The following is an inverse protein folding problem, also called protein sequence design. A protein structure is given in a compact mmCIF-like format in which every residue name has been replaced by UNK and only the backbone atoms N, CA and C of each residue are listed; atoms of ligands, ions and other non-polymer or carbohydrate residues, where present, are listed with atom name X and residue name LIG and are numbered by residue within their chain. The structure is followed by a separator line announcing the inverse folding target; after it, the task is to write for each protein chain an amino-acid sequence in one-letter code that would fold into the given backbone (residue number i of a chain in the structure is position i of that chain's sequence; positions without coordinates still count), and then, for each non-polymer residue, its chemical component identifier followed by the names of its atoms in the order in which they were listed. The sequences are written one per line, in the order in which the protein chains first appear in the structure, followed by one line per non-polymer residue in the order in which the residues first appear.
data_IF_369814302220
#
_entry.id   IF_369814302220
#
_cell.length_a   1.000
_cell.length_b   1.000
_cell.length_c   1.000
_cell.angle_alpha   90.00
_cell.angle_beta   90.00
_cell.angle_gamma   90.00
#
_symmetry.space_group_name_H-M   'P 1'
#
loop_
_entity.id
_entity.type
_entity.pdbx_description
1 polymer ?
#
# COMPACT_ATOMS: atom_id res chain seq x y z
N UNK A 1 39.52 -12.53 6.19
CA UNK A 1 38.88 -11.16 6.38
C UNK A 1 38.66 -10.72 5.23
N UNK A 2 37.36 -10.56 5.22
CA UNK A 2 37.04 -9.41 4.14
C UNK A 2 37.22 -8.04 4.16
N UNK A 3 37.53 -7.23 3.30
CA UNK A 3 38.04 -5.95 3.54
C UNK A 3 36.95 -5.14 3.75
N UNK A 4 37.30 -3.78 4.68
CA UNK A 4 36.16 -3.38 5.74
C UNK A 4 35.51 -2.67 4.35
N UNK A 5 36.02 -2.27 3.44
CA UNK A 5 34.57 -1.83 2.31
C UNK A 5 33.40 -2.73 1.88
N UNK A 6 33.65 -4.47 1.74
CA UNK A 6 32.75 -5.39 1.15
C UNK A 6 31.68 -5.35 2.71
N UNK A 7 32.25 -5.39 4.19
CA UNK A 7 31.37 -5.18 5.40
C UNK A 7 30.55 -4.17 4.85
N UNK A 8 30.77 -2.74 5.22
CA UNK A 8 29.85 -1.66 5.08
C UNK A 8 29.05 -1.89 3.69
N UNK A 9 29.55 -2.06 2.47
CA UNK A 9 28.66 -2.72 1.53
C UNK A 9 27.39 -3.52 1.93
N UNK A 10 27.96 -4.55 2.39
CA UNK A 10 27.00 -5.72 3.05
C UNK A 10 25.88 -4.88 4.17
N UNK A 11 26.11 -4.30 5.01
CA UNK A 11 25.37 -3.73 5.73
C UNK A 11 24.24 -2.29 5.83
N UNK A 12 24.77 -1.81 4.46
CA UNK A 12 23.89 -0.93 3.52
C UNK A 12 22.55 -1.38 3.31
N UNK A 13 22.99 -2.46 2.31
CA UNK A 13 22.39 -3.51 1.52
C UNK A 13 21.14 -4.10 2.89
N UNK A 14 21.78 -4.41 3.95
CA UNK A 14 21.19 -5.23 4.81
C UNK A 14 19.90 -3.75 5.86
N UNK A 15 20.47 -2.61 5.86
CA UNK A 15 19.74 -1.97 6.42
C UNK A 15 18.64 -1.33 5.26
N UNK A 16 19.29 -0.90 4.03
CA UNK A 16 17.86 -1.13 3.00
C UNK A 16 16.88 -2.40 3.02
N UNK A 17 17.19 -3.32 3.08
CA UNK A 17 16.63 -4.81 2.98
C UNK A 17 15.60 -4.62 4.51
N UNK A 18 16.19 -3.99 5.64
CA UNK A 18 15.12 -3.78 6.65
C UNK A 18 14.06 -2.75 6.67
N UNK A 19 14.82 -1.85 5.95
CA UNK A 19 13.93 -0.30 5.76
C UNK A 19 12.47 -0.56 5.04
N UNK A 20 12.80 -1.28 3.99
CA UNK A 20 11.98 -1.73 2.83
C UNK A 20 11.21 -2.97 3.20
N UNK A 21 11.31 -3.87 4.44
CA UNK A 21 10.85 -5.28 5.11
C UNK A 21 9.38 -4.05 5.93
N UNK A 22 9.70 -3.33 6.55
CA UNK A 22 8.87 -2.45 7.44
C UNK A 22 8.20 -1.13 6.58
N UNK A 23 8.37 -0.72 5.53
CA UNK A 23 7.29 -0.27 4.59
C UNK A 23 6.54 -1.13 4.19
N UNK A 24 6.84 -2.09 3.73
CA UNK A 24 5.95 -3.13 3.23
C UNK A 24 4.71 -3.83 4.35
N UNK A 25 5.12 -4.07 5.59
CA UNK A 25 5.04 -4.59 6.62
C UNK A 25 3.61 -3.26 6.59
N UNK A 26 4.02 -1.85 6.85
CA UNK A 26 3.28 -1.05 7.06
C UNK A 26 1.72 -0.77 6.38
N UNK A 27 2.47 -0.92 4.73
CA UNK A 27 1.14 -0.90 3.33
C UNK A 27 0.19 -2.17 3.78
N UNK A 28 0.90 -3.52 4.13
CA UNK A 28 -0.07 -4.65 4.28
C UNK A 28 -0.74 -4.25 5.35
N UNK A 29 -0.31 -3.50 6.72
CA UNK A 29 -1.29 -3.30 7.87
C UNK A 29 -2.43 -2.09 7.26
N UNK A 30 -2.28 -1.48 6.50
CA UNK A 30 -3.11 -0.26 5.84
C UNK A 30 -3.96 -0.94 5.04
N UNK A 31 -3.47 -2.17 4.16
CA UNK A 31 -4.83 -2.69 3.48
C UNK A 31 -5.25 -3.58 4.47
N UNK A 32 -4.71 -4.34 5.42
CA UNK A 32 -5.84 -5.17 6.31
C UNK A 32 -7.13 -4.28 7.25
N UNK A 33 -6.37 -3.31 7.61
CA UNK A 33 -6.86 -2.41 8.53
C UNK A 33 -8.24 -1.28 7.63
N UNK A 34 -9.71 -2.11 8.44
CA UNK A 34 -10.75 -1.22 8.03
C UNK A 34 -10.88 0.36 7.74
N UNK A 35 -9.66 1.02 8.98
CA UNK A 35 -9.76 2.58 9.22
C UNK A 35 -8.90 3.36 8.19
N UNK A 36 -9.41 4.58 8.01
CA UNK A 36 -8.30 5.76 7.16
C UNK A 36 -7.22 5.91 7.85
N UNK A 37 -6.14 6.04 6.89
CA UNK A 37 -4.75 6.16 7.59
C UNK A 37 -4.74 7.84 7.80
N UNK A 38 -4.17 8.46 9.39
CA UNK A 38 -4.08 9.66 9.51
C UNK A 38 -3.24 10.33 8.15
N UNK A 39 -3.24 11.97 8.67
CA UNK A 39 -2.28 12.65 7.44
C UNK A 39 -1.06 12.54 8.18
N UNK A 40 -0.42 12.18 8.93
CA UNK A 40 0.93 11.84 9.10
C UNK A 40 1.24 10.74 8.17
N UNK A 41 0.64 9.23 8.34
CA UNK A 41 0.87 7.91 7.70
C UNK A 41 0.57 8.80 5.99
N UNK A 42 -0.02 9.22 5.66
CA UNK A 42 -0.20 9.65 4.11
C UNK A 42 0.64 9.88 3.80
N UNK A 43 1.25 11.53 4.56
CA UNK A 43 2.52 12.63 4.01
C UNK A 43 3.90 11.68 4.12
N UNK A 44 4.26 10.92 5.19
CA UNK A 44 5.36 9.67 5.15
C UNK A 44 5.47 9.01 3.62
N UNK A 45 4.26 8.27 3.73
CA UNK A 45 4.12 7.52 2.37
C UNK A 45 4.26 8.01 1.13
N UNK A 46 3.87 9.16 0.93
CA UNK A 46 3.75 10.85 0.00
C UNK A 46 5.39 10.99 -0.23
N UNK A 47 5.99 10.98 0.86
CA UNK A 47 7.85 11.45 1.16
C UNK A 47 8.72 10.01 0.31
N UNK A 48 8.46 8.80 0.58
CA UNK A 48 8.93 7.72 -0.15
C UNK A 48 9.97 7.34 -0.75
N UNK A 49 11.04 7.28 -1.28
CA UNK A 49 12.16 7.35 -2.25
C UNK A 49 12.66 5.96 -2.20
N UNK A 50 12.66 5.59 -3.34
CA UNK A 50 13.44 4.11 -3.56
C UNK A 50 15.10 4.16 -3.24
N UNK A 51 15.44 3.15 -2.41
CA UNK A 51 17.09 3.66 -2.11
C UNK A 51 17.81 3.07 -3.17
N UNK A 52 18.69 4.18 -3.31
CA UNK A 52 19.62 4.06 -4.41
C UNK A 52 21.09 3.93 -3.50
N UNK A 53 22.20 3.85 -4.95
CA UNK A 53 23.74 4.10 -4.87
C UNK A 53 23.91 2.67 -4.03
N UNK A 54 23.30 1.46 -3.41
CA UNK A 54 23.62 0.31 -2.60
C UNK A 54 24.68 -0.52 -3.57
N UNK A 55 25.18 -0.18 -4.84
CA UNK A 55 25.80 -1.15 -5.82
C UNK A 55 24.65 -2.44 -6.28
N UNK A 56 25.45 -3.36 -6.57
CA UNK A 56 25.25 -5.16 -6.73
C UNK A 56 24.07 -5.24 -5.55
N UNK A 57 23.68 -6.28 -5.51
CA UNK A 57 22.94 -7.02 -4.55
C UNK A 57 24.43 -8.17 -4.10
N UNK A 58 24.35 -8.08 -2.52
CA UNK A 58 25.52 -9.08 -2.08
C UNK A 58 24.68 -10.74 -2.47
N UNK A 59 25.39 -11.19 -2.36
CA UNK A 59 24.45 -13.43 -2.87
C UNK A 59 24.08 -13.37 -1.46
N UNK A 60 24.65 -13.50 -0.49
CA UNK A 60 23.56 -14.10 0.83
C UNK A 60 22.30 -13.02 0.73
N UNK A 61 22.33 -12.38 0.27
CA UNK A 61 21.25 -11.38 0.46
C UNK A 61 20.16 -12.18 -0.65
N UNK A 62 20.03 -12.36 -1.53
CA UNK A 62 19.14 -12.85 -2.35
C UNK A 62 18.23 -13.57 -2.37
N UNK A 63 17.96 -14.15 -1.08
CA UNK A 63 16.62 -14.93 -0.84
C UNK A 63 15.84 -14.03 0.06
N UNK A 64 16.41 -13.24 1.25
CA UNK A 64 15.75 -12.28 1.37
C UNK A 64 15.07 -11.29 0.33
N UNK A 65 16.27 -10.44 -0.76
CA UNK A 65 15.56 -9.68 -1.42
C UNK A 65 14.56 -10.02 -2.40
N UNK A 66 14.58 -11.52 -2.63
CA UNK A 66 13.51 -11.98 -3.73
C UNK A 66 11.94 -12.01 -2.54
N UNK A 67 12.08 -13.01 -1.37
CA UNK A 67 11.20 -12.85 -0.72
C UNK A 67 10.14 -11.79 -0.40
N UNK A 68 11.09 -10.22 -0.26
CA UNK A 68 11.03 -9.03 -0.48
C UNK A 68 9.82 -8.62 -1.81
N UNK A 69 10.58 -9.26 -2.79
CA UNK A 69 9.60 -8.57 -3.71
C UNK A 69 8.38 -9.28 -4.23
N UNK A 70 8.45 -9.90 -3.76
CA UNK A 70 7.08 -11.03 -4.03
C UNK A 70 6.15 -10.52 -3.16
N UNK A 71 6.30 -10.34 -2.15
CA UNK A 71 5.77 -9.30 -1.64
C UNK A 71 5.00 -8.58 -1.43
N UNK A 72 5.78 -7.33 -2.00
CA UNK A 72 5.64 -6.20 -2.35
C UNK A 72 4.65 -6.50 -3.72
N UNK A 73 4.80 -7.31 -4.64
CA UNK A 73 4.06 -7.29 -6.39
C UNK A 73 2.76 -8.11 -5.46
N UNK A 74 2.36 -9.03 -4.49
CA UNK A 74 1.49 -9.00 -3.67
C UNK A 74 0.49 -8.15 -3.22
N UNK A 75 1.26 -6.86 -2.31
CA UNK A 75 0.45 -5.85 -1.87
C UNK A 75 0.00 -4.47 -3.06
N UNK A 76 1.09 -4.38 -3.91
CA UNK A 76 0.88 -3.59 -5.17
C UNK A 76 -0.43 -4.14 -6.01
N UNK A 77 -0.47 -5.33 -5.94
CA UNK A 77 -1.79 -6.22 -6.99
C UNK A 77 -2.98 -6.07 -5.45
N UNK A 78 -3.02 -6.24 -4.39
CA UNK A 78 -4.04 -5.75 -3.33
C UNK A 78 -4.47 -4.88 -3.67
N UNK A 79 -3.42 -3.53 -3.74
CA UNK A 79 -3.58 -2.06 -3.79
C UNK A 79 -4.50 -1.59 -5.07
N UNK A 80 -3.97 -2.28 -6.25
CA UNK A 80 -4.41 -2.41 -7.64
C UNK A 80 -6.01 -2.50 -7.60
N UNK A 81 -6.48 -3.85 -6.99
CA UNK A 81 -7.76 -4.68 -6.43
C UNK A 81 -8.61 -3.47 -5.57
N UNK A 82 -7.95 -2.91 -4.24
CA UNK A 82 -8.81 -2.24 -4.04
C UNK A 82 -9.25 -0.50 -4.01
N UNK A 83 -8.44 -0.27 -5.54
CA UNK A 83 -8.76 0.95 -6.05
C UNK A 83 -9.76 0.86 -7.36
N UNK A 84 -9.90 -0.66 -7.72
CA UNK A 84 -11.04 -0.21 -8.67
C UNK A 84 -12.29 -0.86 -8.04
N UNK A 85 -12.07 -1.84 -6.71
CA UNK A 85 -13.37 -1.99 -6.47
C UNK A 85 -13.71 -0.32 -5.61
N UNK A 86 -12.81 0.35 -5.29
CA UNK A 86 -13.66 1.93 -4.37
C UNK A 86 -14.33 2.80 -5.43
N UNK A 87 -13.45 2.65 -6.54
CA UNK A 87 -14.40 3.45 -7.99
C UNK A 87 -15.24 2.47 -8.67
N UNK A 88 -15.76 1.38 -8.75
CA UNK A 88 -17.28 1.25 -8.71
C UNK A 88 -18.44 1.52 -7.70
N UNK A 89 -17.55 1.40 -6.83
CA UNK A 89 -18.65 1.66 -5.44
C UNK A 89 -18.95 3.23 -5.60
N UNK A 90 -18.02 4.08 -5.35
CA UNK A 90 -18.64 5.70 -6.48
C UNK A 90 -19.44 5.76 -7.25
N UNK A 91 -19.01 4.83 -8.75
CA UNK A 91 -20.12 5.00 -9.80
C UNK A 91 -21.80 4.83 -8.93
N UNK A 92 -22.03 3.31 -8.32
CA UNK A 92 -22.78 3.14 -7.77
C UNK A 92 -23.54 4.02 -6.71
N UNK A 93 -22.48 4.40 -6.17
CA UNK A 93 -23.55 5.21 -4.90
C UNK A 93 -23.87 6.93 -5.99
N UNK A 94 -23.03 7.26 -6.50
CA UNK A 94 -23.78 8.00 -7.47
C UNK A 94 -24.56 8.15 -8.29
N UNK A 95 -24.93 7.10 -9.09
CA UNK A 95 -25.91 6.42 -9.99
C UNK A 95 -27.56 6.75 -9.08
N UNK A 96 -27.31 5.91 -7.83
CA UNK A 96 -28.76 5.81 -6.60
C UNK A 96 -28.95 7.25 -6.00
N UNK A 97 -28.10 8.18 -5.97
CA UNK A 97 -28.18 9.37 -5.78
C UNK A 97 -28.97 10.52 -6.68
N UNK A 98 -28.31 9.94 -7.97
CA UNK A 98 -29.41 10.30 -9.20
C UNK A 98 -30.55 9.84 -9.57
N UNK A 99 -30.67 8.70 -8.51
CA UNK A 99 -32.36 8.01 -9.36
C UNK A 99 -33.06 8.02 -8.05
N UNK A 100 -33.02 9.04 -6.71
CA UNK A 100 -33.70 9.42 -5.90
C UNK A 100 -35.02 10.43 -6.54
N UNK A 101 -36.09 10.17 -7.22
CA UNK A 101 -36.95 11.62 -7.36
C UNK A 101 -37.64 12.08 -5.78
N UNK A 102 -37.37 13.15 -5.64
CA UNK A 102 -37.79 13.53 -4.37
C UNK A 102 -38.83 14.38 -4.65
N UNK A 103 -40.43 13.79 -4.73
CA UNK A 103 -41.31 13.55 -3.89
C UNK A 103 -41.85 12.52 -2.88
N UNK A 104 -41.94 12.33 -1.87
CA UNK A 104 -42.76 11.57 -1.09
C UNK A 104 -44.48 11.86 -1.66
N UNK A 105 -45.33 10.86 -1.89
CA UNK A 105 -46.49 11.17 -1.98
C UNK A 105 -47.24 10.18 -0.87
N UNK A 106 -47.68 11.15 0.30
CA UNK A 106 -48.30 10.63 1.04
C UNK A 106 -49.99 10.13 0.31
N UNK A 107 -50.29 8.87 0.94
CA UNK A 107 -51.58 8.37 0.33
C UNK A 107 -52.74 8.73 2.21
N UNK A 108 -53.13 9.79 2.25
CA UNK A 108 -54.42 10.02 2.78
C UNK A 108 -55.38 8.74 2.98
N UNK A 109 -55.46 7.72 3.50
CA UNK A 109 -56.45 6.82 3.25
C UNK A 109 -57.84 7.20 4.40
N UNK A 110 -58.28 8.33 4.14
CA UNK A 110 -59.44 8.46 4.89
C UNK A 110 -60.78 7.70 4.72
N UNK A 111 -61.39 6.37 5.33
CA UNK A 111 -62.70 6.07 4.92
C UNK A 111 -63.98 6.79 5.36
#
# INVERSE_FOLDING_TARGET
MAAPDEDVWHARWEQALHDLELDVESAERLLDAAHLPDVAEVARAAAWRPPSGLGALPLPLRDRAQALLDRQLDAAARIAQAVVVSRRHLHATRTIEARTPAVPVYLDTQG
#
